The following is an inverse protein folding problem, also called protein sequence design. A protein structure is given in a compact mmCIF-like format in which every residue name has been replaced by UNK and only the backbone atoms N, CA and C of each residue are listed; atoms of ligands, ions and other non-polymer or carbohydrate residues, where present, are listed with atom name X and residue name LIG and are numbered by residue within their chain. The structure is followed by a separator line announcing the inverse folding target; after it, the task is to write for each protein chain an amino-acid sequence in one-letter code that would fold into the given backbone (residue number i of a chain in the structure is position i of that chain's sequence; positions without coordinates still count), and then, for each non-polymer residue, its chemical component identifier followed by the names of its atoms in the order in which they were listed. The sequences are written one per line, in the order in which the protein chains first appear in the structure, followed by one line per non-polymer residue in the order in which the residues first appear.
data_IF_914616668351
#
_entry.id   IF_914616668351
#
_cell.length_a   1.000
_cell.length_b   1.000
_cell.length_c   1.000
_cell.angle_alpha   90.00
_cell.angle_beta   90.00
_cell.angle_gamma   90.00
#
_symmetry.space_group_name_H-M   'P 1'
#
loop_
_entity.id
_entity.type
_entity.pdbx_description
1 polymer ?
#
# COMPACT_ATOMS: atom_id res chain seq x y z
N UNK A 1 66.60 25.09 25.18
CA UNK A 1 66.42 25.77 26.43
C UNK A 1 64.97 25.88 26.45
N UNK A 2 64.42 25.41 27.88
CA UNK A 2 64.44 26.36 29.05
C UNK A 2 63.65 26.71 28.78
N UNK A 3 62.63 26.88 29.96
CA UNK A 3 62.20 27.10 31.23
C UNK A 3 61.24 26.43 32.18
N UNK A 4 60.79 25.54 32.63
CA UNK A 4 60.05 25.13 33.69
C UNK A 4 59.81 26.57 34.43
N UNK A 5 58.48 26.32 35.22
CA UNK A 5 58.29 26.86 36.82
C UNK A 5 56.50 26.40 37.18
N UNK A 6 56.92 25.66 38.35
CA UNK A 6 55.59 25.53 39.19
C UNK A 6 55.05 26.60 39.62
N UNK A 7 53.82 26.45 40.37
CA UNK A 7 53.27 27.12 41.25
C UNK A 7 51.71 26.37 42.27
N UNK A 8 52.09 26.23 43.30
CA UNK A 8 50.81 25.19 44.14
C UNK A 8 49.81 26.63 44.83
N UNK A 9 48.70 26.00 45.23
CA UNK A 9 47.56 26.28 46.20
C UNK A 9 47.55 27.66 46.92
N UNK A 10 46.40 27.53 47.27
CA UNK A 10 45.87 26.74 48.67
C UNK A 10 44.56 26.27 48.95
N UNK A 11 44.34 25.44 49.87
CA UNK A 11 43.39 25.03 50.41
C UNK A 11 42.18 25.86 51.27
N UNK A 12 41.10 26.36 50.67
CA UNK A 12 40.03 26.30 51.82
C UNK A 12 38.78 26.26 52.40
N UNK A 13 38.71 26.42 53.68
CA UNK A 13 37.84 25.03 54.95
C UNK A 13 36.42 25.40 53.80
N UNK A 14 36.06 24.35 54.40
CA UNK A 14 34.40 24.21 54.47
C UNK A 14 34.55 24.78 56.06
N UNK A 15 32.86 25.83 55.89
CA UNK A 15 32.07 26.35 56.95
C UNK A 15 30.36 25.28 56.67
N UNK A 16 30.22 24.45 57.72
CA UNK A 16 28.89 24.20 57.93
C UNK A 16 27.94 25.25 58.39
N UNK A 17 27.41 25.77 57.59
CA UNK A 17 25.96 26.60 58.58
C UNK A 17 24.83 25.72 57.96
N UNK A 18 24.53 25.18 59.50
CA UNK A 18 23.25 24.64 59.31
C UNK A 18 21.79 25.01 59.86
N UNK A 19 20.43 24.59 59.63
CA UNK A 19 19.61 24.89 60.03
C UNK A 19 19.24 26.92 60.18
N UNK A 20 18.05 26.54 59.05
CA UNK A 20 16.62 27.59 58.76
C UNK A 20 15.85 26.97 57.57
N UNK A 21 15.88 25.67 57.33
CA UNK A 21 15.09 25.62 56.31
C UNK A 21 13.72 24.56 56.37
N UNK A 22 13.43 24.23 57.59
CA UNK A 22 12.82 22.79 57.47
C UNK A 22 11.31 22.89 57.80
N UNK A 23 11.10 24.52 57.76
CA UNK A 23 9.87 24.78 58.38
C UNK A 23 8.72 25.22 57.16
N UNK A 24 9.24 26.11 56.35
CA UNK A 24 8.91 26.41 54.79
C UNK A 24 8.38 25.49 54.02
N UNK A 25 9.17 24.34 53.56
CA UNK A 25 8.86 23.15 53.11
C UNK A 25 7.65 22.46 53.72
N UNK A 26 7.48 22.21 54.88
CA UNK A 26 6.30 21.77 54.91
C UNK A 26 4.84 22.25 54.75
N UNK A 27 4.96 23.67 54.62
CA UNK A 27 3.37 24.56 54.78
C UNK A 27 3.04 24.03 53.20
N UNK A 28 3.96 24.70 52.17
CA UNK A 28 4.10 24.25 50.99
C UNK A 28 3.60 22.98 50.75
N UNK A 29 4.36 22.06 50.95
CA UNK A 29 3.37 20.31 50.42
C UNK A 29 1.82 20.28 50.95
N UNK A 30 1.61 20.58 52.32
CA UNK A 30 0.53 20.56 52.61
C UNK A 30 -0.44 21.26 51.50
N UNK A 31 -0.13 22.81 51.04
CA UNK A 31 -1.00 23.71 50.37
C UNK A 31 -1.14 23.25 49.19
N UNK A 32 -0.08 22.22 48.25
CA UNK A 32 -0.20 21.63 47.10
C UNK A 32 -1.35 20.07 47.25
N UNK A 33 -1.65 19.63 48.51
CA UNK A 33 -2.03 18.53 48.63
C UNK A 33 -3.44 19.25 48.89
N UNK A 34 -3.65 19.75 49.35
CA UNK A 34 -5.27 20.78 49.85
C UNK A 34 -5.70 21.34 48.74
N UNK A 35 -4.84 21.79 47.79
CA UNK A 35 -5.32 22.24 46.02
C UNK A 35 -5.41 21.42 45.31
N UNK A 36 -5.05 19.99 45.21
CA UNK A 36 -5.69 18.65 43.94
C UNK A 36 -6.65 17.98 44.68
N UNK A 37 -7.27 18.59 45.73
CA UNK A 37 -8.42 17.88 46.71
C UNK A 37 -9.90 18.61 45.50
N UNK A 38 -9.52 19.78 45.20
CA UNK A 38 -10.71 20.78 44.96
C UNK A 38 -10.69 20.98 43.28
N UNK A 39 -10.00 20.14 42.41
CA UNK A 39 -10.27 20.31 41.43
C UNK A 39 -11.31 19.19 40.77
N UNK A 40 -12.47 19.73 40.30
CA UNK A 40 -13.55 18.85 39.60
C UNK A 40 -12.79 18.51 38.52
N UNK A 41 -12.79 16.61 39.17
CA UNK A 41 -12.62 15.79 38.04
C UNK A 41 -13.73 15.65 36.89
N UNK A 42 -13.02 16.99 36.23
CA UNK A 42 -13.91 17.05 34.93
C UNK A 42 -13.05 15.24 34.08
N UNK A 43 -14.19 14.54 34.29
CA UNK A 43 -14.81 13.51 33.40
C UNK A 43 -13.92 13.96 32.04
N UNK A 44 -12.71 13.88 31.64
CA UNK A 44 -12.54 13.65 30.13
C UNK A 44 -12.79 12.53 29.62
N UNK A 45 -13.93 12.79 29.14
CA UNK A 45 -14.67 11.85 28.30
C UNK A 45 -13.36 11.36 27.09
N UNK A 46 -12.75 10.93 27.00
CA UNK A 46 -12.03 10.38 26.45
C UNK A 46 -13.13 9.60 25.08
N UNK A 47 -13.23 10.46 24.16
CA UNK A 47 -14.04 10.37 23.18
C UNK A 47 -12.90 9.24 22.57
N UNK A 48 -13.10 7.94 22.85
CA UNK A 48 -12.30 7.20 21.88
C UNK A 48 -12.67 7.01 20.63
N UNK A 49 -11.60 7.42 19.60
CA UNK A 49 -11.60 7.50 18.30
C UNK A 49 -12.69 6.57 17.69
N UNK A 50 -13.69 7.08 17.40
CA UNK A 50 -14.74 5.84 16.50
C UNK A 50 -13.98 4.95 15.08
N UNK A 51 -13.62 4.03 15.90
CA UNK A 51 -12.61 3.02 15.04
C UNK A 51 -13.57 2.64 14.00
N UNK A 52 -13.49 3.33 12.89
CA UNK A 52 -14.52 3.20 11.73
C UNK A 52 -14.11 1.39 10.65
N UNK A 53 -15.78 1.13 11.77
CA UNK A 53 -15.23 -1.05 10.84
C UNK A 53 -15.51 -0.45 9.32
N UNK A 54 -14.55 -0.91 8.56
CA UNK A 54 -14.80 -1.12 7.19
C UNK A 54 -16.00 -2.44 7.21
N UNK A 55 -16.83 -2.56 6.25
CA UNK A 55 -17.89 -3.56 6.39
C UNK A 55 -16.97 -4.65 5.62
N UNK A 56 -16.89 -5.71 6.19
CA UNK A 56 -16.08 -7.03 5.39
C UNK A 56 -17.17 -8.00 4.96
N UNK A 57 -17.24 -8.59 3.40
CA UNK A 57 -18.34 -9.13 2.41
C UNK A 57 -17.41 -10.10 1.54
N UNK A 58 -18.00 -10.90 1.58
CA UNK A 58 -17.12 -12.24 0.91
C UNK A 58 -18.20 -12.20 -0.25
N UNK A 59 -17.48 -12.63 -1.35
CA UNK A 59 -18.00 -12.67 -2.89
C UNK A 59 -18.73 -13.91 -2.49
N UNK A 60 -19.68 -14.30 -3.64
CA UNK A 60 -20.08 -15.54 -4.45
C UNK A 60 -19.09 -16.20 -5.40
N UNK A 61 -18.56 -17.22 -5.25
CA UNK A 61 -18.22 -17.53 -6.80
C UNK A 61 -19.16 -18.16 -7.49
N UNK A 62 -19.00 -18.15 -8.58
CA UNK A 62 -19.91 -17.94 -10.20
C UNK A 62 -19.17 -18.93 -10.93
N UNK A 63 -17.94 -19.24 -10.97
CA UNK A 63 -17.22 -19.91 -12.38
C UNK A 63 -15.90 -19.22 -12.00
N UNK A 64 -15.05 -20.74 -12.79
CA UNK A 64 -13.43 -20.16 -13.14
C UNK A 64 -13.62 -21.27 -14.36
N UNK A 65 -12.17 -20.61 -15.18
CA UNK A 65 -11.25 -21.08 -15.94
C UNK A 65 -9.76 -20.93 -15.61
N UNK A 66 -9.45 -21.96 -16.45
CA UNK A 66 -8.09 -22.02 -16.32
C UNK A 66 -7.14 -20.51 -16.46
N UNK A 67 -6.03 -20.17 -15.84
CA UNK A 67 -4.71 -19.01 -16.33
C UNK A 67 -3.58 -20.12 -16.57
N UNK A 68 -2.72 -19.25 -16.67
CA UNK A 68 -1.29 -19.49 -16.90
C UNK A 68 -0.71 -19.10 -16.01
N UNK A 69 -0.26 -20.02 -14.91
CA UNK A 69 0.16 -20.01 -13.45
C UNK A 69 1.55 -19.59 -13.62
N UNK A 70 2.42 -19.31 -14.66
CA UNK A 70 3.30 -18.16 -15.35
C UNK A 70 3.56 -16.95 -14.92
N UNK A 71 2.18 -16.52 -15.45
CA UNK A 71 1.92 -15.42 -15.73
C UNK A 71 1.84 -14.37 -13.83
N UNK A 72 2.80 -13.47 -13.66
CA UNK A 72 2.93 -12.91 -12.92
C UNK A 72 2.01 -11.13 -12.95
N UNK A 73 0.69 -11.78 -12.79
CA UNK A 73 -0.19 -10.61 -13.42
C UNK A 73 -0.45 -9.18 -12.65
N UNK A 74 -0.29 -7.86 -13.43
CA UNK A 74 -0.09 -6.91 -13.05
C UNK A 74 -1.32 -6.04 -13.17
N UNK A 75 -2.47 -6.65 -13.95
CA UNK A 75 -3.20 -5.76 -14.49
C UNK A 75 -4.00 -6.91 -15.06
N UNK A 76 -5.60 -6.57 -15.23
CA UNK A 76 -6.72 -7.18 -16.03
C UNK A 76 -8.10 -5.98 -15.96
N UNK A 77 -8.11 -6.65 -16.95
CA UNK A 77 -9.24 -5.82 -17.93
C UNK A 77 -10.34 -6.16 -19.14
N UNK A 78 -11.44 -5.79 -18.99
CA UNK A 78 -12.33 -7.15 -19.66
C UNK A 78 -13.05 -5.66 -20.86
N UNK A 79 -12.58 -6.16 -22.48
CA UNK A 79 -13.42 -5.22 -23.41
C UNK A 79 -13.60 -6.31 -24.37
N UNK A 80 -14.85 -6.44 -24.85
CA UNK A 80 -15.13 -7.10 -26.48
C UNK A 80 -14.90 -8.43 -25.70
N UNK A 81 -15.59 -9.15 -24.24
CA UNK A 81 -15.44 -10.04 -23.99
C UNK A 81 -14.31 -11.17 -24.08
N UNK A 82 -12.92 -10.46 -23.83
CA UNK A 82 -12.02 -11.33 -23.94
C UNK A 82 -11.38 -10.48 -22.81
N UNK A 83 -10.56 -11.13 -21.63
CA UNK A 83 -9.67 -10.53 -21.55
C UNK A 83 -8.37 -9.96 -21.67
N UNK A 84 -7.97 -8.66 -21.59
CA UNK A 84 -6.63 -7.97 -21.32
C UNK A 84 -5.68 -8.17 -20.02
N UNK A 85 -4.64 -9.06 -20.46
CA UNK A 85 -3.53 -9.12 -19.29
C UNK A 85 -2.01 -8.34 -19.35
N UNK A 86 -2.33 -7.40 -18.40
CA UNK A 86 -0.72 -7.07 -17.90
C UNK A 86 0.02 -8.33 -16.86
N UNK A 87 1.61 -9.04 -18.00
CA UNK A 87 2.08 -9.39 -16.81
C UNK A 87 3.51 -8.90 -16.79
N UNK A 88 3.80 -8.92 -15.52
CA UNK A 88 5.02 -8.62 -15.09
C UNK A 88 6.74 -9.36 -14.95
N UNK A 89 7.46 -8.84 -14.36
CA UNK A 89 8.80 -9.31 -14.67
C UNK A 89 9.80 -9.01 -15.47
N UNK A 90 11.03 -8.78 -14.99
CA UNK A 90 12.09 -8.46 -16.21
C UNK A 90 12.09 -9.39 -16.86
N UNK A 91 12.41 -9.56 -18.22
CA UNK A 91 12.50 -10.50 -19.70
C UNK A 91 11.12 -11.59 -19.90
N UNK A 92 10.12 -11.01 -18.76
CA UNK A 92 9.40 -12.07 -18.75
C UNK A 92 7.82 -11.29 -19.01
N UNK A 93 7.46 -9.57 -18.89
CA UNK A 93 7.21 -8.88 -19.10
C UNK A 93 6.23 -9.17 -20.79
N UNK A 94 4.86 -8.97 -20.00
CA UNK A 94 4.03 -8.94 -21.54
C UNK A 94 2.55 -8.57 -21.62
N UNK A 95 1.70 -8.19 -22.74
CA UNK A 95 0.47 -8.24 -22.39
C UNK A 95 -0.30 -9.04 -23.44
N UNK A 96 -1.44 -9.69 -23.18
CA UNK A 96 -2.13 -10.74 -23.34
C UNK A 96 -3.57 -10.50 -24.22
N UNK A 97 -4.19 -10.77 -24.84
CA UNK A 97 -5.43 -11.26 -25.32
C UNK A 97 -5.98 -12.83 -24.93
N UNK A 98 -6.92 -12.67 -23.76
CA UNK A 98 -6.84 -14.33 -23.29
C UNK A 98 -8.05 -14.46 -23.78
N UNK A 99 -9.04 -15.46 -23.85
CA UNK A 99 -10.43 -15.90 -24.10
C UNK A 99 -11.24 -16.21 -23.01
N UNK A 100 -12.19 -15.08 -22.73
CA UNK A 100 -12.73 -15.10 -21.14
C UNK A 100 -13.69 -16.67 -20.83
N UNK A 101 -14.09 -17.50 -21.51
CA UNK A 101 -14.45 -18.49 -21.76
C UNK A 101 -13.63 -20.08 -21.84
N UNK A 102 -12.44 -19.81 -22.26
CA UNK A 102 -11.70 -20.86 -21.84
C UNK A 102 -9.84 -20.64 -20.67
N UNK A 103 -9.74 -19.38 -21.10
CA UNK A 103 -8.31 -19.23 -20.91
C UNK A 103 -7.44 -18.73 -21.55
N UNK A 104 -7.61 -19.56 -22.89
CA UNK A 104 -6.13 -19.83 -23.64
C UNK A 104 -5.89 -17.88 -24.09
N UNK A 105 -4.55 -17.90 -24.18
CA UNK A 105 -4.17 -16.80 -24.61
C UNK A 105 -4.12 -17.20 -26.09
N UNK A 106 -4.36 -15.86 -27.00
CA UNK A 106 -5.06 -15.89 -28.31
C UNK A 106 -4.32 -14.98 -28.84
N UNK A 107 -3.77 -13.93 -28.17
CA UNK A 107 -2.42 -12.90 -29.06
C UNK A 107 -1.76 -12.76 -27.68
N UNK A 108 -0.61 -12.27 -27.59
CA UNK A 108 0.35 -12.01 -27.02
C UNK A 108 1.54 -11.09 -27.68
N UNK A 109 2.08 -10.06 -26.83
CA UNK A 109 3.04 -8.99 -27.01
C UNK A 109 4.12 -9.60 -26.19
N UNK A 110 5.57 -9.71 -25.93
CA UNK A 110 6.78 -9.24 -25.16
C UNK A 110 7.07 -8.44 -24.87
N UNK A 111 7.43 -7.25 -24.01
CA UNK A 111 8.29 -6.13 -23.85
C UNK A 111 9.54 -6.46 -24.32
N UNK A 112 10.75 -5.45 -24.32
CA UNK A 112 11.79 -5.54 -24.24
C UNK A 112 12.16 -5.80 -22.64
N UNK A 113 13.32 -6.66 -22.58
CA UNK A 113 13.97 -7.10 -21.17
C UNK A 113 13.84 -6.27 -20.19
N UNK A 114 14.24 -4.93 -20.79
CA UNK A 114 14.21 -3.57 -20.21
C UNK A 114 13.15 -2.80 -19.04
N UNK A 115 12.12 -3.61 -19.40
CA UNK A 115 10.52 -3.01 -19.03
C UNK A 115 10.15 -3.86 -17.94
N UNK A 116 9.79 -4.15 -16.62
CA UNK A 116 8.82 -4.47 -16.16
C UNK A 116 7.07 -3.72 -16.45
N UNK A 117 6.23 -4.68 -17.19
CA UNK A 117 5.07 -4.29 -16.96
C UNK A 117 4.41 -4.08 -15.87
N UNK A 118 3.12 -3.81 -15.42
CA UNK A 118 2.46 -3.21 -14.82
C UNK A 118 0.64 -3.29 -14.96
N UNK A 119 0.26 -2.86 -13.95
CA UNK A 119 -1.30 -2.43 -14.63
C UNK A 119 -1.71 -1.91 -15.95
N UNK A 120 -2.46 -2.27 -16.40
CA UNK A 120 -3.08 -2.18 -17.64
C UNK A 120 -4.73 -1.14 -17.61
N UNK A 121 -5.30 -0.63 -18.58
CA UNK A 121 -6.76 -0.29 -18.85
C UNK A 121 -6.95 0.45 -20.35
N UNK A 122 -8.12 -0.21 -20.45
CA UNK A 122 -8.55 0.59 -21.88
C UNK A 122 -9.06 2.15 -22.05
N UNK A 123 -8.87 2.79 -22.87
CA UNK A 123 -8.67 4.56 -22.98
C UNK A 123 -9.25 4.60 -24.35
N UNK A 124 -9.62 5.82 -24.55
CA UNK A 124 -10.27 5.77 -25.87
C UNK A 124 -10.04 4.97 -27.57
N UNK A 125 -10.27 3.68 -26.97
CA UNK A 125 -10.17 2.61 -27.83
C UNK A 125 -9.05 2.41 -27.94
N UNK A 126 -8.00 2.32 -27.44
CA UNK A 126 -6.51 1.98 -26.91
C UNK A 126 -6.16 1.43 -25.66
N UNK A 127 -5.06 0.37 -24.88
CA UNK A 127 -4.47 -0.44 -24.49
C UNK A 127 -3.81 0.66 -24.05
N UNK A 128 -3.54 1.10 -22.97
CA UNK A 128 -2.54 1.69 -21.80
C UNK A 128 -2.16 0.49 -21.08
N UNK A 129 -0.72 0.60 -20.92
CA UNK A 129 0.14 -0.52 -19.54
C UNK A 129 1.25 0.25 -19.52
N UNK A 130 0.91 0.19 -18.34
CA UNK A 130 2.45 1.21 -17.38
C UNK A 130 3.61 0.25 -17.38
N UNK A 131 4.70 0.80 -17.10
CA UNK A 131 5.84 0.21 -16.31
C UNK A 131 5.85 0.67 -14.93
N UNK A 132 6.73 -0.25 -14.27
CA UNK A 132 6.84 0.10 -12.67
C UNK A 132 7.79 1.38 -12.70
N UNK A 133 9.61 1.11 -12.62
CA UNK A 133 10.56 2.54 -12.55
C UNK A 133 10.67 3.14 -13.77
N UNK A 134 10.38 2.29 -14.85
CA UNK A 134 10.80 3.22 -16.10
C UNK A 134 10.17 4.59 -16.38
N UNK A 135 9.01 4.47 -15.67
CA UNK A 135 8.41 6.01 -15.61
C UNK A 135 7.35 6.26 -17.29
N UNK A 136 7.45 4.89 -17.83
CA UNK A 136 6.78 5.08 -19.68
C UNK A 136 5.55 4.19 -19.43
N UNK A 137 4.38 4.75 -20.12
CA UNK A 137 3.28 3.43 -20.18
C UNK A 137 3.52 3.60 -21.68
N UNK A 138 2.96 2.83 -22.55
CA UNK A 138 2.97 1.83 -23.83
C UNK A 138 1.32 2.10 -23.98
N UNK A 139 1.06 2.66 -25.49
CA UNK A 139 -0.01 2.65 -26.05
C UNK A 139 -0.40 1.29 -26.97
N UNK A 140 -1.19 0.56 -26.83
CA UNK A 140 -1.64 -0.21 -27.95
C UNK A 140 -2.68 -0.36 -28.48
N UNK A 141 -2.90 -0.90 -30.11
CA UNK A 141 -4.04 -1.13 -30.81
C UNK A 141 -4.68 -2.37 -29.90
N UNK A 142 -6.31 -2.29 -29.60
CA UNK A 142 -6.70 -3.62 -28.83
C UNK A 142 -6.75 -4.55 -29.38
N UNK A 143 -6.79 -4.69 -30.82
CA UNK A 143 -6.61 -5.71 -32.03
C UNK A 143 -6.15 -6.38 -32.33
N UNK A 144 -4.86 -6.00 -32.31
CA UNK A 144 -3.65 -6.38 -32.48
C UNK A 144 -2.37 -6.47 -31.83
N UNK A 145 -2.44 -5.62 -30.87
CA UNK A 145 -1.14 -5.12 -29.35
C UNK A 145 -0.24 -4.99 -30.37
N UNK A 146 -0.32 -4.62 -31.36
CA UNK A 146 0.67 -3.08 -31.82
C UNK A 146 0.93 -1.94 -31.02
N UNK A 147 2.13 -1.69 -30.53
CA UNK A 147 2.47 -0.84 -30.02
C UNK A 147 2.41 0.82 -30.81
N UNK A 148 1.80 1.59 -30.49
CA UNK A 148 0.63 2.59 -31.40
C UNK A 148 1.23 4.06 -30.61
N UNK A 149 1.61 3.88 -29.45
CA UNK A 149 2.29 5.38 -28.78
C UNK A 149 3.34 4.88 -27.29
N UNK A 150 3.37 6.14 -26.82
CA UNK A 150 3.83 5.87 -25.30
C UNK A 150 3.77 7.58 -24.85
N UNK A 151 3.70 7.15 -23.53
CA UNK A 151 3.90 8.79 -22.78
C UNK A 151 4.57 8.49 -21.59
N UNK A 152 5.52 8.95 -20.94
CA UNK A 152 5.89 9.20 -19.95
C UNK A 152 4.85 9.94 -18.59
N UNK A 153 5.73 9.38 -17.56
CA UNK A 153 4.88 9.99 -16.18
C UNK A 153 5.72 10.20 -14.79
N UNK A 154 5.14 10.57 -14.04
CA UNK A 154 6.21 10.67 -12.69
C UNK A 154 6.05 9.62 -11.51
N UNK A 155 7.36 9.20 -10.97
CA UNK A 155 7.35 8.00 -9.94
C UNK A 155 6.89 6.38 -11.02
N UNK A 156 6.54 5.65 -9.65
CA UNK A 156 6.75 4.31 -9.93
C UNK A 156 4.63 3.83 -10.49
N UNK A 157 4.50 3.07 -11.60
CA UNK A 157 3.57 2.72 -11.72
C UNK A 157 2.67 1.35 -11.14
N UNK A 158 1.63 0.99 -10.48
CA UNK A 158 1.58 0.30 -10.05
C UNK A 158 -0.08 -0.32 -10.80
N UNK A 159 -1.10 0.01 -10.69
CA UNK A 159 -2.25 -0.55 -11.19
C UNK A 159 -2.62 1.28 -11.82
N UNK A 160 -3.83 0.95 -12.86
CA UNK A 160 -4.40 1.73 -13.61
C UNK A 160 -5.68 1.23 -13.38
N UNK A 161 -6.58 2.41 -13.78
CA UNK A 161 -7.55 2.14 -14.31
C UNK A 161 -8.54 3.53 -15.17
N UNK A 162 -10.05 3.25 -16.30
CA UNK A 162 -10.12 4.42 -16.92
C UNK A 162 -11.39 4.34 -16.26
N UNK A 163 -11.93 5.87 -16.20
CA UNK A 163 -13.18 6.22 -15.63
C UNK A 163 -13.32 7.51 -17.05
N UNK A 164 -14.63 7.08 -17.65
CA UNK A 164 -15.08 7.97 -18.71
C UNK A 164 -15.05 9.34 -18.51
N UNK A 165 -15.60 9.56 -17.65
CA UNK A 165 -16.07 11.17 -16.95
C UNK A 165 -15.03 11.83 -16.44
N UNK A 166 -13.79 11.04 -15.64
CA UNK A 166 -12.75 11.93 -14.59
C UNK A 166 -11.16 11.70 -15.30
N UNK A 167 -11.50 11.09 -15.99
CA UNK A 167 -9.79 10.39 -16.52
C UNK A 167 -9.55 9.24 -16.39
N UNK A 168 -7.69 9.13 -16.50
CA UNK A 168 -7.72 7.91 -15.58
C UNK A 168 -7.05 8.10 -14.19
N UNK A 169 -6.98 6.83 -13.36
CA UNK A 169 -6.82 6.79 -12.09
C UNK A 169 -5.53 5.62 -11.96
N UNK A 170 -4.30 6.21 -10.99
CA UNK A 170 -3.18 5.68 -11.05
C UNK A 170 -2.41 5.39 -9.50
N UNK A 171 -2.02 4.00 -9.37
CA UNK A 171 -1.55 3.35 -7.97
C UNK A 171 -0.31 3.99 -8.34
N UNK A 172 0.76 3.70 -7.55
CA UNK A 172 2.38 3.70 -6.91
C UNK A 172 2.66 3.22 -5.90
N UNK A 173 1.54 2.41 -5.46
CA UNK A 173 1.97 1.71 -4.28
C UNK A 173 2.23 2.68 -2.12
N UNK A 174 1.95 3.76 -2.76
CA UNK A 174 1.49 5.26 -1.97
C UNK A 174 0.52 4.76 -1.49
N UNK A 175 -0.16 5.72 -0.27
CA UNK A 175 -0.84 5.66 0.54
C UNK A 175 -1.93 6.62 -0.42
N UNK A 176 -1.49 6.97 -1.83
CA UNK A 176 -2.38 8.03 -2.18
C UNK A 176 -3.05 7.36 -4.24
N UNK A 177 -3.70 7.93 -4.31
CA UNK A 177 -4.21 7.41 -5.99
C UNK A 177 -4.18 8.66 -6.79
N UNK A 178 -3.32 8.99 -8.10
CA UNK A 178 -3.30 9.48 -8.97
C UNK A 178 -4.01 10.03 -9.69
N UNK A 179 -4.61 10.88 -10.22
CA UNK A 179 -5.84 11.67 -11.02
C UNK A 179 -5.34 12.33 -12.64
N UNK A 180 -5.21 11.78 -13.67
CA UNK A 180 -5.50 12.69 -14.26
C UNK A 180 -6.63 13.55 -15.17
N UNK A 181 -6.61 14.48 -15.32
CA UNK A 181 -7.85 15.30 -16.26
C UNK A 181 -7.75 14.01 -17.41
N UNK A 182 -9.09 14.40 -18.45
CA UNK A 182 -9.61 13.92 -19.52
C UNK A 182 -8.77 14.11 -20.50
N UNK A 183 -8.16 15.60 -20.82
CA UNK A 183 -8.22 15.77 -22.24
C UNK A 183 -6.37 15.75 -22.12
N UNK A 184 -5.12 15.43 -21.09
CA UNK A 184 -4.54 15.30 -21.20
C UNK A 184 -4.15 14.25 -19.90
N UNK A 185 -3.31 13.19 -20.01
CA UNK A 185 -2.63 12.33 -19.62
C UNK A 185 -1.46 13.01 -18.59
N UNK A 186 -1.83 13.54 -17.63
CA UNK A 186 -1.34 13.99 -16.46
C UNK A 186 -1.44 14.16 -15.06
N UNK A 187 -1.24 12.96 -14.51
CA UNK A 187 -1.49 12.73 -13.24
C UNK A 187 -1.71 14.13 -12.58
N UNK A 188 -1.91 14.84 -12.03
CA UNK A 188 -1.51 16.29 -11.53
C UNK A 188 -1.91 15.87 -10.01
N UNK A 189 -3.12 15.43 -10.06
CA UNK A 189 -4.14 15.58 -8.53
C UNK A 189 -3.69 14.06 -8.01
N UNK A 190 -4.07 13.89 -6.58
CA UNK A 190 -4.06 13.03 -5.77
C UNK A 190 -5.25 13.18 -4.88
N UNK A 191 -5.33 11.66 -4.78
CA UNK A 191 -6.45 11.30 -3.46
C UNK A 191 -5.81 10.44 -2.13
N UNK A 192 -5.84 11.15 -1.15
CA UNK A 192 -5.54 10.04 0.09
C UNK A 192 -6.38 8.90 0.17
N UNK A 193 -5.68 8.22 0.61
CA UNK A 193 -6.64 6.77 0.84
C UNK A 193 -6.59 6.19 1.81
N UNK A 194 -7.91 6.15 3.07
CA UNK A 194 -7.92 6.10 4.24
C UNK A 194 -9.01 4.83 4.43
N UNK A 195 -8.26 3.94 4.80
CA UNK A 195 -8.66 2.55 5.72
C UNK A 195 -8.87 2.62 7.14
N UNK A 196 -10.38 2.31 7.64
CA UNK A 196 -10.42 2.57 9.03
C UNK A 196 -10.11 3.55 9.93
N UNK A 197 -9.87 5.33 9.40
CA UNK A 197 -10.01 6.16 10.21
C UNK A 197 -8.35 6.77 9.77
N UNK A 198 -7.63 5.86 8.93
CA UNK A 198 -5.80 6.45 9.00
C UNK A 198 -5.55 6.36 7.49
N UNK A 199 -4.72 6.86 7.33
CA UNK A 199 -4.49 6.34 6.15
C UNK A 199 -3.61 5.16 6.03
N UNK A 200 -3.51 4.39 4.45
CA UNK A 200 -3.00 3.26 4.32
C UNK A 200 -2.64 3.33 2.47
N UNK A 201 -1.39 2.39 2.21
CA UNK A 201 -0.35 2.11 1.56
C UNK A 201 -0.43 0.77 0.64
N UNK A 202 -0.07 0.98 -0.26
CA UNK A 202 0.20 -0.36 -1.25
C UNK A 202 -0.99 -0.60 -1.74
N UNK A 203 -1.69 -0.18 -2.46
CA UNK A 203 -2.15 0.26 -3.16
C UNK A 203 -2.31 -0.51 -4.90
N UNK A 204 -2.56 -1.39 -5.05
CA UNK A 204 -1.88 -2.00 -6.41
C UNK A 204 -2.90 -1.74 -7.93
N UNK A 205 -3.35 -3.14 -8.20
CA UNK A 205 -4.27 -3.10 -9.04
C UNK A 205 -5.30 -2.49 -9.12
N UNK A 206 -6.13 -1.64 -9.95
CA UNK A 206 -7.32 -1.12 -9.95
C UNK A 206 -8.23 -1.11 -10.90
N UNK A 207 -9.45 -1.44 -10.54
CA UNK A 207 -10.92 -1.35 -11.30
C UNK A 207 -12.19 0.06 -10.79
N UNK A 208 -11.81 0.85 -12.35
CA UNK A 208 -13.03 2.09 -11.90
C UNK A 208 -14.37 1.72 -12.02
N UNK A 209 -15.33 1.51 -11.41
CA UNK A 209 -16.41 1.28 -11.22
C UNK A 209 -17.89 1.98 -11.00
N UNK A 210 -18.68 2.23 -11.19
CA UNK A 210 -20.04 2.63 -10.81
C UNK A 210 -19.93 4.57 -11.45
N UNK A 211 -19.11 4.76 -12.97
CA UNK A 211 -19.33 5.89 -13.60
C UNK A 211 -18.18 6.92 -12.52
N UNK A 212 -17.18 5.91 -12.14
CA UNK A 212 -16.20 6.45 -10.94
C UNK A 212 -16.24 7.13 -9.79
N UNK A 213 -18.08 7.18 -9.28
CA UNK A 213 -17.86 7.15 -7.87
C UNK A 213 -16.99 6.25 -7.34
N UNK A 214 -16.32 5.08 -7.50
CA UNK A 214 -15.47 4.08 -6.84
C UNK A 214 -14.50 3.53 -7.59
N UNK A 215 -13.79 2.67 -6.84
CA UNK A 215 -12.27 2.30 -7.49
C UNK A 215 -12.28 1.09 -6.66
N UNK A 216 -12.39 -0.22 -6.92
CA UNK A 216 -12.25 -1.42 -6.43
C UNK A 216 -10.44 -1.68 -6.85
N UNK A 217 -9.75 -2.10 -5.46
CA UNK A 217 -8.16 -1.81 -5.46
C UNK A 217 -7.75 -3.00 -4.84
N UNK A 218 -6.98 -3.51 -5.62
CA UNK A 218 -5.54 -4.83 -4.75
C UNK A 218 -5.25 -3.96 -3.30
N UNK A 219 -4.68 -4.33 -2.55
CA UNK A 219 -3.78 -4.40 -2.13
C UNK A 219 -2.72 -5.13 -1.66
N UNK A 220 -1.52 -4.79 -1.87
CA UNK A 220 -0.17 -5.50 -1.97
C UNK A 220 0.07 -6.19 -0.38
N UNK A 221 0.00 -7.55 -0.60
CA UNK A 221 0.21 -8.78 0.26
C UNK A 221 -1.27 -8.80 0.67
N UNK A 222 -2.02 -8.45 0.61
CA UNK A 222 -3.63 -8.69 1.14
C UNK A 222 -4.56 -9.20 0.39
N UNK A 223 -5.11 -10.78 0.21
CA UNK A 223 -5.97 -11.49 0.18
C UNK A 223 -7.73 -10.72 0.16
N UNK A 224 -7.55 -9.90 -0.07
CA UNK A 224 -9.00 -9.03 0.10
C UNK A 224 -8.62 -7.68 -1.75
N UNK A 225 -10.12 -7.49 -1.70
CA UNK A 225 -10.14 -5.84 -2.73
C UNK A 225 -10.52 -4.76 -1.97
N UNK A 226 -10.50 -4.15 -2.08
CA UNK A 226 -10.90 -2.34 -1.26
C UNK A 226 -11.77 -1.67 -2.11
N UNK A 227 -13.34 -1.25 -1.73
CA UNK A 227 -14.27 -0.29 -2.38
C UNK A 227 -13.75 0.85 -1.80
N UNK A 228 -12.92 1.70 -3.04
CA UNK A 228 -12.16 2.94 -2.77
C UNK A 228 -13.57 4.62 -3.12
N UNK A 229 -13.94 5.01 -2.43
CA UNK A 229 -15.01 5.92 -3.03
C UNK A 229 -14.01 7.27 -3.32
N UNK A 230 -14.16 7.70 -4.60
CA UNK A 230 -12.97 8.79 -5.52
C UNK A 230 -13.66 10.17 -4.73
N UNK A 231 -14.96 10.30 -3.93
CA UNK A 231 -14.81 11.91 -4.22
C UNK A 231 -14.24 12.37 -2.52
N UNK A 232 -13.72 10.82 -1.68
CA UNK A 232 -13.21 11.37 -0.32
C UNK A 232 -11.72 10.51 0.08
N UNK A 233 -11.69 9.20 -0.97
CA UNK A 233 -10.71 8.93 -0.36
C UNK A 233 -11.38 7.59 0.90
N UNK A 234 -12.40 7.54 1.06
CA UNK A 234 -12.89 6.59 2.26
C UNK A 234 -12.70 5.41 1.72
N UNK A 235 -12.29 4.04 2.00
CA UNK A 235 -12.81 2.71 1.86
C UNK A 235 -14.24 2.13 2.61
N UNK A 236 -15.27 2.28 1.36
CA UNK A 236 -16.33 1.83 1.92
C UNK A 236 -16.66 0.28 2.74
N UNK A 237 -15.74 -0.39 1.46
CA UNK A 237 -15.86 -2.02 1.55
C UNK A 237 -14.80 -2.64 1.53
N UNK A 238 -14.96 -3.80 1.98
CA UNK A 238 -13.66 -4.80 1.98
C UNK A 238 -14.14 -6.04 1.65
N UNK A 239 -13.91 -6.73 0.16
CA UNK A 239 -13.90 -8.11 -0.33
C UNK A 239 -13.07 -8.75 0.15
N UNK A 240 -13.52 -10.35 0.96
CA UNK A 240 -12.80 -11.09 1.68
C UNK A 240 -12.42 -12.24 0.58
N UNK A 241 -10.64 -12.49 -0.28
CA UNK A 241 -11.12 -13.76 -1.28
C UNK A 241 -9.89 -14.70 -0.63
N UNK A 242 -9.80 -14.50 0.65
CA UNK A 242 -9.06 -15.67 1.55
C UNK A 242 -9.12 -17.19 1.12
N UNK A 243 -11.00 -17.58 1.30
CA UNK A 243 -11.47 -18.35 1.38
C UNK A 243 -11.60 -19.42 -0.22
N UNK A 244 -11.23 -18.44 -1.24
CA UNK A 244 -11.24 -18.29 -2.31
C UNK A 244 -9.68 -18.96 -2.70
N UNK A 245 -8.87 -18.14 -2.65
CA UNK A 245 -7.03 -18.46 -2.45
C UNK A 245 -6.73 -20.23 -1.84
N UNK A 246 -7.58 -20.18 -0.29
CA UNK A 246 -7.18 -21.20 0.49
C UNK A 246 -7.86 -22.35 -0.24
N UNK A 247 -8.60 -22.10 -1.13
CA UNK A 247 -9.50 -23.54 -1.39
C UNK A 247 -8.80 -24.16 -2.84
N UNK A 248 -8.57 -23.21 -3.50
CA UNK A 248 -7.99 -23.61 -5.19
C UNK A 248 -6.50 -23.21 -5.67
N UNK A 249 -6.17 -22.25 -4.83
CA UNK A 249 -4.62 -22.06 -5.30
C UNK A 249 -3.76 -22.54 -4.35
N UNK A 250 -2.03 -22.84 -4.72
CA UNK A 250 -1.42 -23.45 -4.47
C UNK A 250 -0.28 -22.10 -2.70
N UNK A 251 -0.16 -22.90 -2.05
CA UNK A 251 1.13 -21.96 -0.87
C UNK A 251 2.02 -21.49 -2.04
N UNK A 252 2.68 -21.98 -2.99
CA UNK A 252 3.53 -20.81 -3.77
C UNK A 252 2.84 -19.83 -4.80
N UNK A 253 1.71 -20.04 -5.03
CA UNK A 253 0.50 -18.96 -5.48
C UNK A 253 1.51 -17.81 -5.23
N UNK A 254 1.30 -16.84 -5.79
CA UNK A 254 1.59 -14.80 -5.70
C UNK A 254 0.41 -14.55 -4.62
N UNK A 255 0.38 -13.48 -4.73
CA UNK A 255 -0.67 -12.35 -4.17
C UNK A 255 -1.82 -12.44 -5.50
N UNK A 256 -3.31 -11.66 -4.65
CA UNK A 256 -4.29 -11.54 -5.64
C UNK A 256 -3.78 -10.21 -6.02
N UNK A 257 -4.10 -10.24 -7.42
CA UNK A 257 -3.84 -9.03 -8.04
C UNK A 257 -4.57 -9.37 -9.53
N UNK A 258 -5.43 -8.40 -9.50
CA UNK A 258 -6.10 -8.32 -11.07
C UNK A 258 -7.31 -8.50 -10.56
N UNK A 259 -8.67 -7.01 -11.04
CA UNK A 259 -10.19 -7.16 -11.06
C UNK A 259 -10.32 -6.84 -11.90
N UNK A 260 -11.44 -7.34 -12.85
CA UNK A 260 -12.12 -6.82 -13.88
C UNK A 260 -13.53 -6.79 -13.66
N UNK A 261 -14.26 -5.85 -14.17
CA UNK A 261 -15.47 -5.73 -14.20
C UNK A 261 -16.44 -6.23 -15.75
N UNK A 262 -17.12 -7.56 -15.82
CA UNK A 262 -17.73 -7.76 -16.84
C UNK A 262 -19.03 -6.88 -17.16
N UNK A 263 -18.89 -6.14 -18.48
CA UNK A 263 -19.96 -4.94 -18.59
C UNK A 263 -21.16 -5.88 -18.94
N UNK A 264 -20.73 -7.53 -19.20
CA UNK A 264 -22.65 -8.08 -20.01
C UNK A 264 -23.06 -8.86 -18.79
N UNK A 265 -22.73 -9.28 -17.88
CA UNK A 265 -23.30 -9.57 -16.48
C UNK A 265 -22.98 -8.97 -15.28
N UNK A 266 -22.08 -8.02 -15.10
CA UNK A 266 -21.93 -6.90 -14.01
C UNK A 266 -20.92 -7.94 -12.69
N UNK A 267 -20.80 -8.94 -13.36
CA UNK A 267 -19.96 -9.53 -12.47
C UNK A 267 -18.65 -9.55 -12.38
N UNK A 268 -17.77 -10.33 -11.44
CA UNK A 268 -16.35 -9.66 -11.59
C UNK A 268 -15.47 -11.15 -11.71
N UNK A 269 -14.42 -10.44 -12.44
CA UNK A 269 -13.24 -11.80 -12.54
C UNK A 269 -11.71 -11.35 -12.06
N UNK A 270 -11.53 -12.06 -11.08
CA UNK A 270 -10.21 -12.23 -10.48
C UNK A 270 -9.59 -12.72 -10.62
N UNK A 271 -8.16 -12.55 -10.20
CA UNK A 271 -6.80 -13.40 -10.68
C UNK A 271 -5.89 -12.74 -9.79
N UNK A 272 -4.61 -13.91 -9.62
CA UNK A 272 -3.50 -13.48 -9.27
C UNK A 272 -1.95 -13.49 -9.64
N UNK A 273 -1.27 -13.30 -8.95
CA UNK A 273 0.51 -13.46 -9.47
C UNK A 273 0.80 -15.28 -9.67
N UNK A 274 0.75 -15.88 -10.65
CA UNK A 274 1.10 -17.26 -10.67
C UNK A 274 -0.07 -17.99 -10.06
N UNK A 275 -1.57 -17.49 -10.49
CA UNK A 275 -3.07 -18.37 -9.88
C UNK A 275 -2.82 -19.11 -10.99
N UNK A 276 -3.13 -19.91 -10.71
CA UNK A 276 -4.11 -21.25 -11.91
C UNK A 276 -5.62 -21.38 -12.60
N UNK A 277 -6.08 -20.00 -11.54
CA UNK A 277 -7.45 -19.77 -12.30
C UNK A 277 -7.74 -18.23 -12.36
N UNK A 278 -8.58 -17.67 -13.40
CA UNK A 278 -9.22 -16.28 -13.17
C UNK A 278 -10.91 -17.02 -12.63
N UNK A 279 -11.61 -16.46 -11.63
CA UNK A 279 -12.28 -16.50 -11.11
C UNK A 279 -13.57 -15.65 -10.95
N UNK A 280 -14.92 -15.81 -11.69
CA UNK A 280 -15.49 -14.93 -11.73
C UNK A 280 -16.67 -15.23 -10.55
N UNK A 281 -16.46 -14.21 -10.14
CA UNK A 281 -17.44 -13.72 -8.53
C UNK A 281 -18.36 -12.52 -9.07
N UNK A 282 -19.38 -12.91 -7.81
CA UNK A 282 -20.82 -11.95 -7.76
C UNK A 282 -20.14 -11.40 -6.42
N UNK A 283 -20.59 -9.96 -6.66
CA UNK A 283 -20.12 -9.17 -5.51
C UNK A 283 -21.55 -8.20 -5.46
N UNK A 284 -21.90 -8.38 -4.24
CA UNK A 284 -23.27 -7.87 -3.91
C UNK A 284 -22.69 -6.23 -3.12
N UNK A 285 -22.99 -5.14 -4.02
CA UNK A 285 -22.67 -3.79 -3.48
C UNK A 285 -23.80 -3.02 -3.14
N UNK A 286 -25.07 -3.58 -3.40
CA UNK A 286 -26.32 -3.04 -3.24
C UNK A 286 -26.87 -1.95 -1.62
N UNK A 287 -25.60 -2.33 -0.74
CA UNK A 287 -25.83 -1.22 0.12
C UNK A 287 -24.69 -0.18 0.06
N UNK A 288 -23.94 0.13 -0.78
CA UNK A 288 -22.76 1.03 -0.86
C UNK A 288 -23.04 2.23 -0.04
N UNK A 289 -23.88 3.25 -0.78
CA UNK A 289 -25.03 4.84 -0.37
C UNK A 289 -25.08 4.59 1.21
N UNK A 290 -25.27 3.88 2.10
CA UNK A 290 -25.39 3.88 3.22
C UNK A 290 -24.13 4.00 3.85
N UNK A 291 -24.01 3.23 3.60
CA UNK A 291 -22.32 2.22 4.56
C UNK A 291 -21.05 3.61 3.88
N UNK A 292 -20.97 4.32 2.66
CA UNK A 292 -20.01 5.35 2.64
C UNK A 292 -20.51 6.47 3.31
N UNK A 293 -22.06 6.51 3.21
CA UNK A 293 -22.46 7.77 4.05
C UNK A 293 -22.76 7.58 5.53
N UNK A 294 -21.96 6.99 6.10
CA UNK A 294 -22.05 6.93 7.67
C UNK A 294 -20.91 6.72 8.08
N UNK A 295 -19.98 6.77 7.14
CA UNK A 295 -18.41 6.74 7.47
C UNK A 295 -18.46 8.71 6.91
N UNK A 296 -18.80 9.18 5.92
CA UNK A 296 -18.23 10.76 5.47
C UNK A 296 -18.87 11.87 6.23
N UNK A 297 -20.08 11.45 7.55
CA UNK A 297 -20.28 12.25 8.06
C UNK A 297 -19.53 12.55 9.65
N UNK A 298 -18.06 12.34 9.43
CA UNK A 298 -17.08 12.28 10.46
C UNK A 298 -16.13 13.22 9.97
N UNK A 299 -16.03 14.48 9.64
CA UNK A 299 -14.80 15.42 8.81
C UNK A 299 -14.22 15.25 10.65
N UNK A 300 -12.92 14.98 10.33
CA UNK A 300 -12.09 14.83 11.54
C UNK A 300 -12.01 16.50 11.73
N UNK A 301 -13.19 17.27 13.02
CA UNK A 301 -12.91 18.74 12.45
C UNK A 301 -10.86 19.05 13.57
N UNK A 302 -9.90 18.55 12.61
CA UNK A 302 -8.84 19.43 13.11
C UNK A 302 -8.90 21.00 13.21
N UNK A 303 -9.65 21.16 14.20
CA UNK A 303 -9.56 22.56 14.80
C UNK A 303 -8.50 23.33 15.12
N UNK A 304 -7.57 23.38 14.25
CA UNK A 304 -6.31 23.79 14.92
C UNK A 304 -6.30 25.49 15.59
N UNK A 305 -7.70 25.70 16.05
CA UNK A 305 -7.52 26.93 16.88
C UNK A 305 -6.34 26.90 17.80
N UNK A 306 -6.16 25.82 18.32
CA UNK A 306 -5.80 25.96 20.06
C UNK A 306 -3.90 25.57 19.58
N UNK A 307 -3.51 26.13 18.56
CA UNK A 307 -1.79 25.81 18.51
C UNK A 307 -1.48 27.55 19.00
N UNK A 308 -2.02 27.61 20.30
CA UNK A 308 -0.88 28.58 21.11
C UNK A 308 0.61 28.07 21.48
N UNK A 309 1.67 28.57 21.19
CA UNK A 309 3.49 28.00 21.83
C UNK A 309 3.14 27.72 22.75
N UNK A 310 3.64 26.94 23.31
CA UNK A 310 4.10 26.91 24.84
C UNK A 310 3.75 25.33 25.67
N UNK A 311 3.28 24.19 25.20
CA UNK A 311 3.35 22.91 25.64
C UNK A 311 4.37 22.45 26.22
N UNK A 312 4.75 22.60 27.33
CA UNK A 312 6.15 21.67 28.17
C UNK A 312 6.39 20.02 27.46
N UNK A 313 6.70 19.56 26.75
CA UNK A 313 6.70 18.09 26.76
C UNK A 313 6.74 17.82 28.36
N UNK A 314 5.76 16.58 29.05
CA UNK A 314 5.71 15.88 30.22
C UNK A 314 7.45 15.01 29.86
N UNK A 315 8.27 15.35 31.30
CA UNK A 315 9.19 14.15 31.00
C UNK A 315 9.06 12.81 30.50
N UNK A 316 8.84 12.15 29.97
CA UNK A 316 9.28 10.84 29.01
C UNK A 316 10.54 10.27 29.92
N UNK A 317 10.36 9.47 30.66
CA UNK A 317 11.34 8.70 31.11
C UNK A 317 12.63 8.10 30.05
N UNK A 318 13.53 9.06 29.84
CA UNK A 318 14.25 8.71 29.17
C UNK A 318 15.14 7.40 29.24
N UNK A 319 15.09 6.48 30.65
CA UNK A 319 15.31 5.38 30.81
C UNK A 319 14.86 4.06 29.63
N UNK A 320 13.41 4.61 29.66
CA UNK A 320 13.10 3.39 28.29
C UNK A 320 13.88 3.78 26.93
N UNK A 321 14.02 4.75 26.52
CA UNK A 321 14.81 4.98 25.49
C UNK A 321 15.91 4.40 25.13
N UNK A 322 16.75 4.63 26.29
CA UNK A 322 18.29 4.32 26.50
C UNK A 322 18.19 2.64 26.34
N UNK A 323 17.34 2.00 26.63
CA UNK A 323 17.22 0.50 26.67
C UNK A 323 16.97 -0.36 25.20
N UNK A 324 16.02 0.56 24.37
CA UNK A 324 15.61 0.22 23.70
C UNK A 324 16.64 0.45 22.29
N UNK A 325 17.40 1.10 21.75
CA UNK A 325 18.18 1.76 20.77
C UNK A 325 19.28 0.19 20.68
N UNK A 326 19.90 0.48 21.94
CA UNK A 326 20.84 -0.88 21.20
C UNK A 326 20.32 -2.34 21.39
N UNK A 327 19.35 -2.71 21.72
CA UNK A 327 18.67 -4.06 21.19
C UNK A 327 18.00 -3.65 19.91
N UNK A 328 17.65 -2.74 19.45
CA UNK A 328 16.99 -2.83 17.71
C UNK A 328 18.18 -2.65 16.87
N UNK A 329 19.48 -2.13 17.71
CA UNK A 329 20.80 -1.77 16.81
C UNK A 329 21.53 -3.52 16.69
N UNK A 330 21.04 -4.04 17.81
CA UNK A 330 21.34 -5.70 17.33
C UNK A 330 20.73 -6.57 16.74
N UNK A 331 19.64 -6.22 16.58
CA UNK A 331 18.07 -7.09 15.38
C UNK A 331 19.08 -6.49 14.64
N UNK A 332 19.12 -5.51 13.89
CA UNK A 332 19.18 -4.66 12.51
C UNK A 332 20.73 -5.46 12.21
N UNK A 333 21.73 -5.19 12.95
CA UNK A 333 23.15 -6.21 12.55
C UNK A 333 23.16 -7.68 12.36
N UNK A 334 21.81 -8.06 13.27
CA UNK A 334 21.64 -9.82 13.27
C UNK A 334 20.91 -10.00 11.97
N UNK A 335 20.43 -8.99 11.53
CA UNK A 335 19.63 -9.23 9.95
C UNK A 335 19.95 -9.10 8.97
N UNK A 336 21.09 -7.89 9.11
CA UNK A 336 22.19 -7.22 8.07
C UNK A 336 22.92 -8.54 7.98
N UNK A 337 23.96 -9.21 8.75
CA UNK A 337 24.37 -10.33 8.44
C UNK A 337 23.89 -11.47 7.67
N UNK A 338 22.15 -11.81 7.90
CA UNK A 338 22.09 -12.96 7.00
C UNK A 338 21.91 -12.73 5.90
N UNK A 339 22.20 -11.58 4.91
CA UNK A 339 21.90 -10.94 3.72
C UNK A 339 23.34 -11.18 2.89
N UNK A 340 24.31 -11.41 4.01
CA UNK A 340 25.79 -10.84 3.26
C UNK A 340 26.90 -12.36 3.18
N UNK A 341 25.47 -13.57 3.24
CA UNK A 341 25.90 -14.79 3.13
C UNK A 341 25.70 -15.52 1.28
N UNK A 342 26.73 -15.03 0.25
CA UNK A 342 26.11 -15.52 -0.91
C UNK A 342 26.01 -17.06 -0.57
N UNK A 343 25.07 -17.55 -1.45
CA UNK A 343 24.28 -18.83 -2.00
C UNK A 343 25.85 -19.61 -2.75
N UNK A 344 25.90 -20.90 -1.96
CA UNK A 344 26.87 -21.82 -2.51
C UNK A 344 27.41 -22.00 -3.81
N UNK A 345 28.36 -21.77 -4.47
CA UNK A 345 28.48 -21.88 -6.07
C UNK A 345 28.45 -23.25 -6.28
N UNK A 346 27.36 -23.68 -6.79
CA UNK A 346 27.30 -25.28 -7.71
C UNK A 346 28.09 -24.92 -8.33
N UNK A 347 29.47 -25.62 -8.22
CA UNK A 347 30.11 -26.10 -9.61
C UNK A 347 29.77 -27.24 -10.48
N UNK A 348 29.30 -27.09 -11.59
CA UNK A 348 29.17 -27.96 -12.70
C UNK A 348 30.43 -28.68 -12.94
N UNK A 349 30.47 -29.99 -12.48
CA UNK A 349 31.56 -30.76 -13.60
C UNK A 349 31.48 -30.86 -14.53
N UNK A 350 32.71 -30.73 -15.86
CA UNK A 350 32.68 -30.91 -16.96
C UNK A 350 33.42 -32.13 -16.50
N UNK A 351 31.93 -33.09 -16.99
CA UNK A 351 33.15 -34.49 -17.77
C UNK A 351 32.91 -34.47 -18.86
N UNK A 352 33.72 -34.38 -20.14
CA UNK A 352 34.43 -34.64 -20.94
C UNK A 352 34.67 -36.31 -21.26
N UNK A 353 34.23 -36.57 -22.09
CA UNK A 353 34.59 -37.83 -22.82
C UNK A 353 34.19 -38.77 -23.31
N UNK A 354 34.32 -39.58 -24.16
CA UNK A 354 34.43 -41.05 -24.86
C UNK A 354 33.50 -41.10 -26.25
N UNK A 355 34.64 -41.02 -27.27
CA UNK A 355 34.03 -41.39 -28.56
C UNK A 355 33.47 -43.18 -28.49
N UNK A 356 32.86 -43.05 -29.52
CA UNK A 356 32.53 -44.40 -30.36
C UNK A 356 31.28 -45.54 -30.77
N UNK A 357 30.85 -45.59 -32.10
CA UNK A 357 30.37 -46.03 -32.83
C UNK A 357 29.54 -45.27 -33.22
#
# INVERSE_FOLDING_TARGET
MEHRSDARGPKGRFFCLGEKYEIRTSILAILCVVSSIFYPLSSVISETPEVWQVVVIEPELISQVPHDDSAFTQGLEIHDGKFYESTGLYGESSIRIVNISTGQIETQYNLSDEYFAEGLTIWNNSIIQLTWKENIAFIYDPDSLQQIGSFSYQGEGWGICNSDETGLWLSDGSGHLKNSNNSTISFSNSLQVLLGGGPSEHWNELECIDNNEYILANKWFDDSIYLIQTSNGYVCQRVDFSSIREQFESESSGVLNGIAQDPETGNYWITGKNWSNYYEVKIDFSNLSVNCQNNSSITPSYDCTDCEEGGQFGAFDLSIVLISIPLLWLIYTSISKRQTEKPPVIRKDEREGGEHV
#
